data_IF_828488966149
#
_entry.id   IF_828488966149
#
_cell.length_a   1.000
_cell.length_b   1.000
_cell.length_c   1.000
_cell.angle_alpha   90.00
_cell.angle_beta   90.00
_cell.angle_gamma   90.00
#
_symmetry.space_group_name_H-M   'P 1'
#
loop_
_entity.id
_entity.type
_entity.pdbx_description
1 polymer ?
#
# COMPACT_ATOMS: atom_id res chain seq x y z
N UNK A 1 -0.62 21.02 6.11
CA UNK A 1 -0.59 21.12 7.76
C UNK A 1 0.54 22.22 8.45
N UNK A 2 0.24 22.92 9.29
CA UNK A 2 1.33 23.80 10.27
C UNK A 2 1.70 22.53 11.34
N UNK A 3 3.25 22.68 11.71
CA UNK A 3 3.57 22.12 12.36
C UNK A 3 2.95 22.01 13.77
N UNK A 4 2.61 20.88 14.65
CA UNK A 4 1.85 20.93 16.08
C UNK A 4 0.27 20.85 15.44
N UNK A 5 -0.33 20.94 14.62
CA UNK A 5 -1.82 20.85 14.14
C UNK A 5 -2.13 19.49 14.20
N UNK A 6 -1.49 18.34 14.38
CA UNK A 6 -1.59 16.81 14.81
C UNK A 6 -2.22 16.58 15.71
N UNK A 7 -3.83 15.88 15.95
CA UNK A 7 -4.31 15.40 16.87
C UNK A 7 -3.47 14.27 17.33
N UNK A 8 -2.70 13.86 18.54
CA UNK A 8 -2.37 12.80 19.28
C UNK A 8 -3.54 11.80 19.32
N UNK A 9 -4.24 11.86 19.79
CA UNK A 9 -6.03 11.07 20.19
C UNK A 9 -6.63 10.82 19.05
N UNK A 10 -5.96 10.91 17.24
CA UNK A 10 -6.75 10.78 16.43
C UNK A 10 -7.32 9.23 16.06
N UNK A 11 -6.13 8.38 16.68
CA UNK A 11 -6.58 6.56 16.18
C UNK A 11 -7.62 6.68 17.48
N UNK A 12 -7.83 7.35 18.39
CA UNK A 12 -8.98 6.87 19.53
C UNK A 12 -10.34 7.26 19.01
N UNK A 13 -10.55 8.16 17.68
CA UNK A 13 -11.94 8.20 16.92
C UNK A 13 -11.96 6.72 15.55
N UNK A 14 -10.91 6.22 15.79
CA UNK A 14 -11.35 4.80 14.94
C UNK A 14 -12.27 3.79 15.55
N UNK A 15 -13.06 3.45 15.57
CA UNK A 15 -14.05 2.38 15.76
C UNK A 15 -13.36 1.15 15.51
N UNK A 16 -12.35 0.76 14.36
CA UNK A 16 -11.87 -0.71 14.36
C UNK A 16 -10.71 -0.45 15.12
N UNK A 17 -9.95 0.24 15.78
CA UNK A 17 -9.09 0.25 17.48
C UNK A 17 -10.22 -0.96 18.37
N UNK A 18 -11.40 -0.98 18.25
CA UNK A 18 -12.14 -1.07 19.14
C UNK A 18 -13.18 -1.88 19.15
N UNK A 19 -13.34 -2.59 18.02
CA UNK A 19 -14.68 -3.58 18.04
C UNK A 19 -14.40 -5.05 18.34
N UNK A 20 -15.66 -5.36 19.16
CA UNK A 20 -15.31 -5.93 19.88
C UNK A 20 -15.40 -7.55 18.91
N UNK A 21 -14.37 -8.11 19.59
CA UNK A 21 -14.35 -9.61 18.88
C UNK A 21 -13.09 -9.77 18.07
N UNK A 22 -12.91 -8.56 17.33
CA UNK A 22 -11.83 -8.30 16.18
C UNK A 22 -11.14 -7.09 16.70
N UNK A 23 -10.09 -6.86 18.04
CA UNK A 23 -9.11 -5.47 18.19
C UNK A 23 -8.08 -5.53 17.20
N UNK A 24 -8.07 -4.43 17.25
CA UNK A 24 -6.94 -3.83 15.86
C UNK A 24 -7.25 -3.52 14.53
N UNK A 25 -8.52 -3.95 14.17
CA UNK A 25 -8.83 -4.14 12.87
C UNK A 25 -8.49 -3.43 11.70
N UNK A 26 -7.10 -2.48 11.94
CA UNK A 26 -7.01 -1.45 10.79
C UNK A 26 -5.80 -1.64 10.71
N UNK A 27 -5.24 -2.63 10.62
CA UNK A 27 -3.82 -3.18 10.04
C UNK A 27 -4.18 -3.75 8.36
N UNK A 28 -5.42 -4.85 8.14
CA UNK A 28 -5.46 -5.43 7.05
C UNK A 28 -5.31 -4.65 5.66
N UNK A 29 -6.19 -3.24 6.09
CA UNK A 29 -6.39 -2.40 4.99
C UNK A 29 -4.87 -1.46 4.59
N UNK A 30 -4.03 -1.57 5.64
CA UNK A 30 -2.37 -1.00 5.26
C UNK A 30 -1.49 -2.05 4.33
N UNK A 31 -1.57 -3.25 5.18
CA UNK A 31 -1.23 -4.29 4.46
C UNK A 31 -1.62 -4.98 2.92
N UNK A 32 -2.82 -4.48 2.81
CA UNK A 32 -3.80 -4.91 1.65
C UNK A 32 -3.34 -3.21 0.31
N UNK A 33 -3.25 -2.45 1.03
CA UNK A 33 -2.72 -1.15 0.17
C UNK A 33 -1.51 -1.31 -0.03
N UNK A 34 -0.46 -1.65 0.42
CA UNK A 34 0.84 -1.84 0.45
C UNK A 34 1.26 -2.86 -0.36
N UNK A 35 0.38 -4.21 -0.31
CA UNK A 35 0.54 -5.10 -1.25
C UNK A 35 0.45 -4.62 -3.03
N UNK A 36 -0.86 -4.66 -2.32
CA UNK A 36 -1.02 -3.88 -4.14
C UNK A 36 -0.27 -2.91 -4.65
N UNK A 37 0.55 -1.75 -4.06
CA UNK A 37 1.00 -0.92 -4.56
C UNK A 37 2.76 -1.47 -4.88
N UNK A 38 3.20 -2.37 -3.97
CA UNK A 38 4.00 -3.71 -4.38
C UNK A 38 3.75 -4.14 -5.67
N UNK A 39 2.82 -4.82 -5.74
CA UNK A 39 2.07 -5.42 -6.84
C UNK A 39 2.35 -4.60 -8.45
N UNK A 40 1.45 -3.44 -8.11
CA UNK A 40 1.90 -2.69 -9.59
C UNK A 40 2.67 -2.32 -9.47
N UNK A 41 3.62 -2.08 -8.59
CA UNK A 41 5.34 -1.53 -8.99
C UNK A 41 5.84 -2.52 -9.80
N UNK A 42 5.52 -4.08 -9.69
CA UNK A 42 6.36 -4.95 -10.26
C UNK A 42 5.69 -5.10 -11.93
N UNK A 43 4.51 -4.84 -12.01
CA UNK A 43 3.73 -4.53 -13.40
C UNK A 43 4.11 -4.23 -14.54
N UNK A 44 4.71 -2.06 -13.61
CA UNK A 44 5.05 -1.44 -14.24
C UNK A 44 6.73 -1.46 -14.54
N UNK A 45 7.41 -2.59 -13.94
CA UNK A 45 8.55 -2.97 -14.50
C UNK A 45 8.25 -3.72 -15.71
N UNK A 46 7.95 -5.42 -15.52
CA UNK A 46 7.72 -5.77 -16.53
C UNK A 46 6.59 -6.35 -17.03
N UNK A 47 5.76 -4.88 -17.14
CA UNK A 47 4.62 -5.59 -18.37
C UNK A 47 3.89 -6.23 -18.34
N UNK A 48 3.11 -6.66 -19.40
CA UNK A 48 1.59 -7.75 -19.26
C UNK A 48 2.16 -9.02 -18.90
N UNK A 49 3.76 -9.61 -19.28
CA UNK A 49 4.03 -10.60 -18.45
C UNK A 49 4.02 -11.04 -17.21
N UNK A 50 4.07 -10.06 -16.29
CA UNK A 50 3.75 -10.22 -15.07
C UNK A 50 2.00 -10.72 -15.44
N UNK A 51 1.10 -10.53 -15.71
CA UNK A 51 -0.23 -10.88 -15.52
C UNK A 51 -0.41 -12.41 -15.32
N UNK A 52 -0.18 -13.52 -16.07
CA UNK A 52 -0.28 -14.89 -16.05
C UNK A 52 -0.14 -15.06 -14.16
N UNK A 53 1.34 -14.38 -13.69
CA UNK A 53 1.61 -14.55 -12.57
C UNK A 53 0.60 -13.68 -11.14
N UNK A 54 0.39 -12.97 -11.67
CA UNK A 54 -0.64 -11.80 -10.69
C UNK A 54 -1.97 -12.85 -10.83
N UNK A 55 -2.78 -13.52 -11.77
CA UNK A 55 -3.72 -14.14 -12.33
C UNK A 55 -2.98 -16.50 -11.00
N UNK A 56 -2.19 -16.21 -11.04
CA UNK A 56 -1.79 -17.13 -10.32
C UNK A 56 -1.85 -16.90 -8.88
N UNK A 57 -1.48 -16.09 -8.56
CA UNK A 57 -1.50 -15.38 -6.96
C UNK A 57 -3.25 -15.23 -6.68
N UNK A 58 -3.77 -14.73 -7.35
CA UNK A 58 -5.12 -14.20 -7.29
C UNK A 58 -6.25 -15.49 -6.69
N UNK A 59 -5.63 -17.09 -7.67
CA UNK A 59 -5.96 -17.97 -7.36
C UNK A 59 -5.30 -19.13 -5.99
N UNK A 60 -4.27 -18.42 -5.89
CA UNK A 60 -4.04 -18.81 -4.36
C UNK A 60 -4.28 -18.64 -3.36
N UNK A 61 -5.06 -17.30 -3.40
CA UNK A 61 -5.48 -16.60 -2.42
C UNK A 61 -7.06 -17.32 -1.49
N UNK A 62 -6.84 -17.53 -0.27
CA UNK A 62 -7.57 -18.19 0.40
C UNK A 62 -7.49 -19.90 0.73
N UNK A 63 -6.30 -20.37 -0.20
CA UNK A 63 -5.77 -22.21 0.29
C UNK A 63 -4.41 -22.01 0.58
N UNK A 64 -3.56 -20.56 0.87
CA UNK A 64 -2.54 -20.62 1.44
C UNK A 64 -2.03 -19.70 1.86
N UNK A 65 -1.30 -19.20 2.75
CA UNK A 65 -1.23 -18.04 3.94
C UNK A 65 -0.27 -17.24 2.69
N UNK A 66 -0.69 -15.83 2.77
CA UNK A 66 -0.04 -14.86 1.87
C UNK A 66 1.22 -14.88 1.35
N UNK A 67 2.25 -15.06 2.57
CA UNK A 67 3.99 -15.48 2.40
C UNK A 67 3.90 -16.46 1.12
N UNK A 68 3.07 -17.65 1.28
CA UNK A 68 3.27 -18.60 0.88
C UNK A 68 2.32 -18.14 -0.35
N UNK A 69 1.70 -17.48 -0.87
CA UNK A 69 1.03 -17.23 -2.10
C UNK A 69 1.88 -16.52 -2.83
N UNK A 70 2.50 -15.31 -2.47
CA UNK A 70 3.19 -14.58 -2.88
C UNK A 70 4.71 -15.04 -3.35
N UNK A 71 5.10 -16.20 -1.98
CA UNK A 71 6.48 -16.45 -3.00
C UNK A 71 6.60 -17.43 -3.84
N UNK A 72 5.14 -18.39 -4.19
CA UNK A 72 5.21 -19.45 -4.94
C UNK A 72 4.84 -18.70 -6.15
N UNK A 73 4.23 -17.65 -6.23
CA UNK A 73 3.20 -17.32 -7.54
C UNK A 73 4.35 -15.87 -8.11
N UNK A 74 4.56 -15.40 -7.34
CA UNK A 74 5.28 -14.10 -7.68
C UNK A 74 7.34 -14.12 -7.51
N UNK A 75 7.31 -15.11 -6.72
CA UNK A 75 8.83 -15.27 -6.47
C UNK A 75 9.26 -13.92 -5.25
N UNK A 76 8.60 -13.53 -4.76
CA UNK A 76 8.67 -12.33 -3.86
C UNK A 76 8.79 -12.77 -1.89
N UNK A 77 9.46 -12.45 -1.48
CA UNK A 77 9.23 -12.90 -0.13
C UNK A 77 8.60 -11.21 0.96
N UNK A 78 7.24 -11.07 0.88
CA UNK A 78 7.11 -10.22 2.26
C UNK A 78 7.37 -10.43 3.64
N UNK A 79 8.31 -11.41 3.67
CA UNK A 79 8.61 -11.13 5.77
C UNK A 79 9.82 -9.98 5.70
N UNK A 80 10.73 -9.45 4.19
CA UNK A 80 11.86 -8.83 4.16
C UNK A 80 10.93 -7.40 3.99
N UNK A 81 11.76 -6.82 4.97
CA UNK A 81 11.52 -4.95 4.64
C UNK A 81 11.45 -4.36 3.35
N UNK A 82 12.26 -4.92 2.34
CA UNK A 82 12.83 -4.28 1.19
C UNK A 82 11.76 -4.62 0.05
N UNK A 83 10.61 -5.47 0.65
CA UNK A 83 9.17 -5.78 0.24
C UNK A 83 8.60 -4.83 -0.06
N UNK A 84 8.58 -4.05 1.29
CA UNK A 84 7.45 -3.01 1.82
C UNK A 84 7.87 -1.69 1.26
N UNK A 85 9.11 -1.67 1.70
CA UNK A 85 9.95 -0.37 1.26
C UNK A 85 9.76 0.02 -0.60
N UNK A 86 9.77 -1.27 -1.06
CA UNK A 86 9.21 -0.66 -2.57
C UNK A 86 7.84 -0.22 -2.92
N UNK A 87 6.93 -0.72 -1.99
CA UNK A 87 5.57 -0.17 -2.23
C UNK A 87 5.64 1.11 -1.50
N UNK A 88 6.35 1.47 -0.86
CA UNK A 88 6.46 3.03 0.12
C UNK A 88 7.09 4.37 -0.57
N UNK A 89 8.12 3.29 -1.52
CA UNK A 89 8.82 4.22 -2.49
C UNK A 89 7.94 4.46 -3.97
N UNK A 90 7.14 3.24 -4.48
CA UNK A 90 6.20 3.87 -5.37
C UNK A 90 4.37 5.00 -5.51
N UNK A 91 4.88 5.22 -3.92
CA UNK A 91 3.73 6.47 -3.80
C UNK A 91 4.65 7.72 -3.72
N UNK A 92 5.59 7.86 -3.94
CA UNK A 92 6.67 9.07 -4.17
C UNK A 92 6.21 9.42 -5.60
N UNK A 93 6.21 8.82 -6.21
CA UNK A 93 5.64 9.33 -8.10
C UNK A 93 4.27 10.29 -7.75
N UNK A 94 3.04 9.48 -7.77
CA UNK A 94 2.40 10.49 -7.33
C UNK A 94 2.14 11.63 -6.28
N UNK A 95 3.46 11.76 -4.97
CA UNK A 95 3.39 13.13 -4.65
C UNK A 95 4.06 13.36 -5.23
N UNK A 96 5.52 13.24 -5.57
CA UNK A 96 6.21 15.11 -6.49
C UNK A 96 5.28 15.38 -7.81
N UNK A 97 4.44 14.57 -8.14
CA UNK A 97 3.23 15.10 -9.10
C UNK A 97 2.76 16.11 -8.51
N UNK A 98 1.62 15.89 -7.18
CA UNK A 98 1.08 16.48 -6.51
C UNK A 98 1.91 17.86 -5.73
N UNK A 99 3.11 17.38 -5.46
CA UNK A 99 4.07 18.73 -5.08
C UNK A 99 4.78 20.13 -6.29
N UNK A 100 4.52 19.08 -7.41
CA UNK A 100 4.90 20.27 -8.88
C UNK A 100 3.44 20.66 -8.98
N UNK A 101 2.24 20.75 -8.53
CA UNK A 101 1.27 21.03 -9.26
C UNK A 101 0.85 22.49 -8.24
N UNK A 102 0.95 22.25 -6.61
CA UNK A 102 0.92 23.09 -5.79
C UNK A 102 1.11 24.57 -6.29
N UNK A 103 2.24 24.67 -6.49
CA UNK A 103 3.21 26.21 -6.99
C UNK A 103 1.87 27.26 -8.17
N UNK A 104 1.40 25.89 -8.89
CA UNK A 104 0.69 26.21 -9.94
C UNK A 104 -0.49 26.85 -9.91
N UNK A 105 -1.48 26.24 -8.71
CA UNK A 105 -2.66 26.19 -7.89
C UNK A 105 -2.72 27.58 -7.42
N UNK A 106 -1.47 27.88 -6.48
CA UNK A 106 -1.42 29.11 -5.62
C UNK A 106 -1.22 30.28 -6.38
N UNK A 107 -1.04 30.29 -7.96
CA UNK A 107 -0.22 31.59 -8.87
C UNK A 107 -1.63 31.65 -9.41
N UNK A 108 -3.06 30.74 -9.65
CA UNK A 108 -4.25 31.15 -10.15
C UNK A 108 -5.17 31.62 -9.02
N UNK A 109 -5.14 31.09 -7.76
CA UNK A 109 -6.03 31.63 -6.77
C UNK A 109 -5.51 33.04 -6.05
N UNK A 110 -4.52 33.58 -6.38
CA UNK A 110 -3.99 35.22 -6.14
C UNK A 110 -4.43 35.88 -7.34
#
# INVERSE_FOLDING_TARGET
LEAGGEDPYFWASKGHFFISGISFYNYPYLFGYLLSQALFAQYRREGPAFLPRYEAFLRRTGSATCEAAVKETLGRDITQPEFWAEAVHAMDHPLKQLEALVPELVKVGA
#
